data_IF_215869532251
#
_entry.id   IF_215869532251
#
_cell.length_a   1.000
_cell.length_b   1.000
_cell.length_c   1.000
_cell.angle_alpha   90.00
_cell.angle_beta   90.00
_cell.angle_gamma   90.00
#
_symmetry.space_group_name_H-M   'P 1'
#
loop_
_entity.id
_entity.type
_entity.pdbx_description
1 polymer ?
#
# COMPACT_ATOMS: atom_id res chain seq x y z
N UNK A 1 18.15 -3.28 -17.39
CA UNK A 1 18.34 -3.08 -16.07
C UNK A 1 17.89 -4.47 -15.09
N UNK A 2 16.57 -4.80 -15.23
CA UNK A 2 16.33 -6.00 -14.47
C UNK A 2 16.85 -7.30 -14.23
N UNK A 3 16.70 -7.72 -15.98
CA UNK A 3 17.58 -8.68 -16.17
C UNK A 3 18.91 -9.19 -15.59
N UNK A 4 19.96 -7.57 -15.60
CA UNK A 4 21.29 -8.02 -15.19
C UNK A 4 21.36 -8.35 -13.80
N UNK A 5 20.27 -7.36 -12.94
CA UNK A 5 20.36 -7.58 -11.09
C UNK A 5 19.94 -9.01 -11.30
N UNK A 6 19.57 -10.18 -12.04
CA UNK A 6 18.82 -11.49 -12.00
C UNK A 6 17.91 -11.27 -10.26
N UNK A 7 17.19 -10.28 -10.72
CA UNK A 7 15.93 -10.38 -9.48
C UNK A 7 14.72 -10.87 -10.12
N UNK A 8 14.30 -11.80 -8.98
CA UNK A 8 13.13 -12.62 -9.39
C UNK A 8 11.54 -11.67 -9.87
N UNK A 9 11.05 -12.05 -10.76
CA UNK A 9 10.11 -11.35 -11.43
C UNK A 9 8.49 -12.21 -10.85
N UNK A 10 7.65 -11.37 -10.29
CA UNK A 10 5.95 -11.78 -10.16
C UNK A 10 5.25 -10.84 -11.03
N UNK A 11 4.43 -11.56 -12.16
CA UNK A 11 4.30 -11.01 -12.93
C UNK A 11 2.33 -11.29 -12.27
N UNK A 12 1.83 -9.82 -12.76
CA UNK A 12 0.63 -9.43 -11.90
C UNK A 12 -0.56 -10.60 -12.34
N UNK A 13 -0.45 -10.65 -13.72
CA UNK A 13 -1.54 -11.50 -13.99
C UNK A 13 -0.64 -12.78 -14.76
N UNK A 14 -1.35 -13.60 -13.83
CA UNK A 14 -3.12 -14.19 -13.20
C UNK A 14 -3.36 -13.57 -11.77
N UNK A 15 -3.70 -12.82 -11.39
CA UNK A 15 -3.94 -12.19 -10.31
C UNK A 15 -3.89 -13.17 -8.86
N UNK A 16 -4.71 -14.45 -9.18
CA UNK A 16 -4.42 -15.31 -7.53
C UNK A 16 -2.83 -15.82 -7.58
N UNK A 17 -2.80 -16.46 -8.96
CA UNK A 17 -0.97 -16.75 -9.31
C UNK A 17 0.37 -15.69 -8.28
N UNK A 18 0.00 -14.56 -8.71
CA UNK A 18 0.78 -13.29 -8.57
C UNK A 18 0.59 -13.26 -6.84
N UNK A 19 -0.45 -13.70 -6.50
CA UNK A 19 -0.58 -13.38 -5.13
C UNK A 19 -0.03 -14.27 -4.08
N UNK A 20 -0.16 -15.64 -4.52
CA UNK A 20 0.23 -16.76 -3.68
C UNK A 20 2.19 -16.41 -4.16
N UNK A 21 2.35 -16.09 -5.46
CA UNK A 21 3.47 -15.99 -5.11
C UNK A 21 4.29 -15.22 -4.41
N UNK A 22 4.22 -13.89 -4.15
CA UNK A 22 4.01 -12.90 -3.00
C UNK A 22 4.33 -13.46 -1.61
N UNK A 23 2.97 -13.92 -0.96
CA UNK A 23 3.10 -14.42 -0.22
C UNK A 23 4.24 -15.68 -0.18
N UNK A 24 4.54 -16.71 -1.13
CA UNK A 24 5.57 -17.69 -0.81
C UNK A 24 7.36 -16.70 -0.75
N UNK A 25 7.31 -15.07 -1.91
CA UNK A 25 8.20 -15.04 -1.50
C UNK A 25 8.77 -14.23 0.13
N UNK A 26 7.59 -13.44 0.85
CA UNK A 26 7.41 -13.34 1.97
C UNK A 26 7.95 -14.16 2.96
N UNK A 27 7.19 -15.98 2.60
CA UNK A 27 8.22 -16.96 3.71
C UNK A 27 9.24 -17.08 3.05
N UNK A 28 9.79 -16.85 2.28
CA UNK A 28 11.24 -17.42 2.05
C UNK A 28 12.22 -15.91 2.58
N UNK A 29 11.70 -15.23 3.38
CA UNK A 29 12.72 -14.03 3.92
C UNK A 29 12.62 -12.76 2.55
N UNK A 30 11.94 -13.04 1.44
CA UNK A 30 12.29 -11.86 0.26
C UNK A 30 11.11 -10.79 0.80
N UNK A 31 11.71 -9.65 0.23
CA UNK A 31 10.91 -8.31 0.36
C UNK A 31 9.92 -8.16 -1.31
N UNK A 32 8.50 -7.74 -1.16
CA UNK A 32 7.84 -7.44 -1.99
C UNK A 32 7.14 -5.95 -2.19
N UNK A 33 6.93 -5.13 -3.14
CA UNK A 33 7.17 -4.24 -3.33
C UNK A 33 5.57 -4.20 -3.65
N UNK A 34 4.71 -3.11 -3.07
CA UNK A 34 3.23 -2.63 -3.14
C UNK A 34 2.64 -1.25 -3.16
N UNK A 35 2.10 -0.88 -4.37
CA UNK A 35 1.30 0.97 -4.33
C UNK A 35 -0.03 0.53 -3.50
N UNK A 36 -0.04 1.29 -2.57
CA UNK A 36 -1.24 1.50 -2.04
C UNK A 36 -2.14 2.89 -1.70
N UNK A 37 -0.99 3.63 -2.18
CA UNK A 37 -2.16 5.05 -2.61
C UNK A 37 -3.03 5.08 -4.13
N UNK A 38 -3.37 4.19 -4.75
CA UNK A 38 -3.97 3.95 -5.71
C UNK A 38 -5.18 3.41 -5.55
N UNK A 39 -6.41 4.11 -6.38
CA UNK A 39 -7.82 3.79 -6.32
C UNK A 39 -7.98 2.04 -6.78
N UNK A 40 -8.88 1.82 -5.68
CA UNK A 40 -9.01 -0.04 -5.77
C UNK A 40 -10.73 -0.52 -5.85
N UNK A 41 -11.29 -0.57 -7.15
CA UNK A 41 -12.91 -0.47 -6.75
C UNK A 41 -13.23 -1.39 -6.26
N UNK A 42 -12.64 -2.39 -5.70
CA UNK A 42 -13.14 -3.73 -4.69
C UNK A 42 -12.23 -3.86 -3.64
N UNK A 43 -11.60 -2.16 -3.13
CA UNK A 43 -11.14 -2.38 -2.09
C UNK A 43 -11.91 -2.52 -1.05
N UNK A 44 -11.24 -2.19 0.30
CA UNK A 44 -11.76 -2.05 1.47
C UNK A 44 -12.03 -0.14 1.46
N UNK A 45 -12.50 0.03 2.74
CA UNK A 45 -13.06 1.52 2.51
C UNK A 45 -12.39 1.62 4.45
N UNK A 46 -11.62 3.20 3.64
CA UNK A 46 -10.53 3.63 5.00
C UNK A 46 -10.56 5.33 4.60
N UNK A 47 -10.13 6.21 5.89
CA UNK A 47 -9.98 7.67 5.54
C UNK A 47 -8.95 7.91 4.69
N UNK A 48 -8.38 9.03 4.09
CA UNK A 48 -7.53 9.08 3.58
C UNK A 48 -7.83 10.70 3.26
N UNK A 49 -6.96 11.42 4.01
CA UNK A 49 -6.60 12.81 4.49
C UNK A 49 -8.06 13.50 4.24
N UNK A 50 -8.84 13.08 5.28
CA UNK A 50 -9.99 13.46 5.89
C UNK A 50 -11.03 12.54 5.33
N UNK A 51 -11.03 12.37 3.87
CA UNK A 51 -12.10 11.51 2.72
C UNK A 51 -12.31 10.08 2.86
N UNK A 52 -13.66 9.49 2.52
CA UNK A 52 -13.85 8.34 2.31
C UNK A 52 -12.81 7.94 1.26
N UNK A 53 -12.03 6.61 1.24
CA UNK A 53 -11.25 6.57 0.08
C UNK A 53 -11.35 4.44 0.04
N UNK A 54 -11.47 4.01 -1.39
CA UNK A 54 -10.89 2.90 -1.67
C UNK A 54 -9.80 2.01 -2.18
N UNK A 55 -9.18 1.31 -1.38
CA UNK A 55 -7.75 0.78 -1.45
C UNK A 55 -7.78 -0.56 -1.23
N UNK A 56 -6.62 -1.13 -2.33
CA UNK A 56 -6.29 -2.41 -2.30
C UNK A 56 -5.93 -3.20 -0.66
N UNK A 57 -6.53 -4.49 0.00
CA UNK A 57 -6.17 -4.56 1.34
C UNK A 57 -4.85 -5.63 1.39
N UNK A 58 -4.21 -5.84 -0.03
CA UNK A 58 -3.39 -6.66 -0.21
C UNK A 58 -2.04 -6.94 0.92
N UNK A 59 -1.73 -5.40 1.12
CA UNK A 59 -0.82 -5.95 1.76
C UNK A 59 -0.26 -5.68 3.21
N UNK A 60 -1.57 -5.55 3.76
CA UNK A 60 -2.09 -6.23 5.45
C UNK A 60 -2.46 -7.47 5.60
N UNK A 61 -2.87 -8.09 4.21
CA UNK A 61 -3.24 -9.07 3.65
C UNK A 61 -1.84 -10.35 3.80
N UNK A 62 -1.33 -9.99 3.08
CA UNK A 62 0.50 -10.47 3.10
C UNK A 62 1.04 -10.23 3.91
N UNK A 63 1.21 -9.29 5.04
CA UNK A 63 1.61 -8.92 6.25
C UNK A 63 0.93 -9.66 7.33
N UNK A 64 0.08 -9.99 7.65
CA UNK A 64 -0.61 -10.81 8.45
C UNK A 64 -0.08 -12.06 8.23
N UNK A 65 -0.23 -12.89 7.26
CA UNK A 65 -0.60 -14.33 6.54
C UNK A 65 0.77 -14.67 6.55
N UNK A 66 1.77 -13.74 6.43
CA UNK A 66 3.84 -14.20 6.60
C UNK A 66 4.19 -13.46 7.17
N UNK A 67 3.43 -13.07 8.79
CA UNK A 67 4.04 -12.50 9.66
C UNK A 67 5.10 -11.08 9.47
N UNK A 68 4.72 -10.50 8.33
CA UNK A 68 5.75 -9.70 7.67
C UNK A 68 5.40 -8.31 8.43
N UNK A 69 6.69 -7.68 8.48
CA UNK A 69 6.75 -6.39 8.86
C UNK A 69 6.44 -5.57 7.67
N UNK A 70 5.73 -4.57 7.56
CA UNK A 70 5.92 -3.29 6.41
C UNK A 70 6.31 -2.35 6.57
N UNK A 71 7.27 -2.02 5.60
CA UNK A 71 7.94 -0.20 5.54
C UNK A 71 7.54 0.45 4.74
N UNK A 72 7.43 1.82 5.15
CA UNK A 72 6.23 2.64 4.21
C UNK A 72 7.33 2.98 3.44
N UNK A 73 7.50 3.39 2.02
CA UNK A 73 8.73 3.73 1.13
C UNK A 73 8.21 4.94 0.53
N UNK A 74 8.62 6.52 0.73
CA UNK A 74 8.01 7.79 -0.63
C UNK A 74 9.71 7.88 -0.97
N UNK A 75 9.41 8.47 -2.33
CA UNK A 75 10.75 8.98 -2.74
C UNK A 75 9.66 10.33 -3.49
N UNK A 76 10.58 11.50 -3.13
CA UNK A 76 10.20 12.76 -3.65
C UNK A 76 12.12 13.47 -4.04
N UNK A 77 11.25 13.98 -5.61
CA UNK A 77 12.32 14.55 -5.98
C UNK A 77 13.45 16.24 -4.95
N UNK A 78 14.59 16.27 -5.27
CA UNK A 78 14.95 17.15 -5.24
C UNK A 78 15.37 18.21 -5.96
N UNK A 79 16.34 19.63 -5.80
CA UNK A 79 16.71 20.40 -6.90
C UNK A 79 18.06 19.38 -7.24
N UNK A 80 18.20 19.83 -8.70
CA UNK A 80 19.22 19.12 -9.41
C UNK A 80 19.22 17.80 -10.02
N UNK A 81 17.88 17.46 -10.23
CA UNK A 81 17.50 15.91 -10.81
C UNK A 81 17.90 14.95 -9.75
N UNK A 82 17.78 15.32 -8.50
CA UNK A 82 18.37 14.06 -6.97
C UNK A 82 16.73 14.01 -6.81
N UNK A 83 16.95 12.41 -6.21
CA UNK A 83 16.16 12.13 -5.40
C UNK A 83 15.97 11.38 -3.83
N UNK A 84 15.44 11.82 -2.85
CA UNK A 84 15.62 11.08 -1.69
C UNK A 84 14.48 9.80 -1.19
N UNK A 85 14.94 9.41 -0.84
CA UNK A 85 13.89 8.02 -0.67
C UNK A 85 14.24 8.12 1.11
N UNK A 86 12.90 8.13 1.67
CA UNK A 86 12.76 7.71 3.01
C UNK A 86 11.82 6.71 3.35
N UNK A 87 12.47 5.97 4.44
CA UNK A 87 12.00 4.30 4.60
C UNK A 87 11.44 4.75 6.25
N UNK A 88 10.66 4.32 6.45
CA UNK A 88 9.80 4.11 7.97
C UNK A 88 10.30 3.23 8.84
N UNK A 89 10.30 3.19 9.83
CA UNK A 89 10.36 2.44 11.02
C UNK A 89 9.38 0.92 10.66
N UNK A 90 9.41 -0.39 10.95
CA UNK A 90 8.55 -1.07 10.73
C UNK A 90 7.66 -1.11 11.54
N UNK A 91 6.06 -1.15 10.52
CA UNK A 91 4.92 -1.41 11.19
C UNK A 91 4.53 -2.96 11.08
N UNK A 92 4.60 -3.18 12.10
CA UNK A 92 3.90 -4.79 12.23
C UNK A 92 2.14 -5.08 12.06
N UNK A 93 1.20 -5.14 11.33
CA UNK A 93 0.26 -5.67 11.54
C UNK A 93 -0.47 -6.62 13.01
N UNK A 94 -1.11 -5.69 13.68
CA UNK A 94 -1.62 -6.52 14.87
C UNK A 94 -2.90 -7.75 14.59
N UNK A 95 -2.63 -8.71 14.62
CA UNK A 95 -3.63 -9.77 14.32
C UNK A 95 -4.48 -9.80 15.25
N UNK A 96 -4.75 -9.22 16.44
CA UNK A 96 -6.02 -8.96 17.43
C UNK A 96 -6.79 -8.36 17.60
N UNK A 97 -7.01 -7.33 16.99
CA UNK A 97 -7.94 -6.11 16.56
C UNK A 97 -9.54 -6.55 15.98
N UNK A 98 -10.35 -5.89 15.90
CA UNK A 98 -11.56 -6.46 15.13
C UNK A 98 -11.67 -6.54 14.00
N UNK A 99 -11.03 -4.94 13.06
CA UNK A 99 -11.04 -5.25 12.03
C UNK A 99 -9.13 -4.91 11.46
N UNK A 100 -8.37 -6.09 11.78
CA UNK A 100 -6.81 -5.70 12.03
C UNK A 100 -6.41 -5.37 10.27
N UNK A 101 -7.06 -5.89 9.14
CA UNK A 101 -6.71 -5.66 8.28
C UNK A 101 -6.76 -3.69 7.46
N UNK A 102 -8.39 -3.65 7.99
CA UNK A 102 -8.77 -1.97 7.70
C UNK A 102 -7.75 -1.15 8.72
N UNK A 103 -7.47 -1.68 9.88
CA UNK A 103 -7.04 -0.71 10.95
C UNK A 103 -5.75 -0.51 10.48
N UNK A 104 -4.73 -1.94 9.83
CA UNK A 104 -3.16 -1.93 9.20
C UNK A 104 -3.21 -0.91 7.73
N UNK A 105 -4.65 -0.87 6.83
CA UNK A 105 -4.26 0.05 5.82
C UNK A 105 -4.76 1.26 5.87
N UNK A 106 -5.75 1.64 7.03
CA UNK A 106 -5.52 2.96 7.64
C UNK A 106 -4.47 3.77 7.92
N UNK A 107 -3.98 2.72 8.91
CA UNK A 107 -2.29 3.50 9.69
C UNK A 107 -1.37 3.37 8.02
N UNK A 108 -0.91 2.61 7.27
CA UNK A 108 -0.66 2.33 6.63
C UNK A 108 -0.50 3.88 5.52
N UNK A 109 -2.22 4.35 5.05
CA UNK A 109 -2.56 5.16 4.30
C UNK A 109 -2.63 6.74 5.18
N UNK A 110 -2.34 6.48 6.14
CA UNK A 110 -2.14 8.07 6.82
C UNK A 110 -0.34 8.39 7.28
N UNK A 111 0.23 7.44 6.79
CA UNK A 111 2.12 7.69 6.65
C UNK A 111 2.07 8.12 5.02
N UNK A 112 1.08 7.84 3.95
CA UNK A 112 0.95 7.99 2.67
C UNK A 112 0.31 10.14 3.39
N UNK A 113 -0.37 9.82 3.63
CA UNK A 113 -1.37 11.50 3.72
C UNK A 113 -0.07 12.38 4.43
N UNK A 114 1.21 11.80 5.15
CA UNK A 114 1.70 12.36 6.06
C UNK A 114 2.99 13.00 5.04
N UNK A 115 2.97 11.94 3.77
CA UNK A 115 3.56 12.49 2.80
C UNK A 115 3.67 13.72 1.74
N UNK A 116 1.70 13.28 1.58
CA UNK A 116 1.34 14.03 0.61
C UNK A 116 1.05 15.55 1.04
N UNK A 117 0.90 15.54 2.47
CA UNK A 117 1.01 16.98 2.76
C UNK A 117 2.41 17.54 2.96
N UNK A 118 3.77 16.56 2.96
CA UNK A 118 4.74 17.40 2.90
C UNK A 118 5.18 17.76 1.38
N UNK A 119 5.21 17.43 0.80
CA UNK A 119 4.93 17.69 -0.84
C UNK A 119 3.94 17.22 -1.86
N UNK A 120 3.00 17.97 -1.51
CA UNK A 120 1.83 17.53 -2.20
C UNK A 120 2.07 18.29 -3.61
N UNK A 121 3.03 18.90 -4.41
CA UNK A 121 3.19 19.22 -5.60
C UNK A 121 3.81 17.59 -6.50
N UNK A 122 4.15 16.95 -5.68
CA UNK A 122 4.88 15.50 -5.95
C UNK A 122 3.99 14.29 -5.98
N UNK A 123 2.99 14.57 -5.58
CA UNK A 123 1.67 13.32 -5.60
C UNK A 123 1.12 13.70 -6.85
N UNK A 124 0.54 12.08 -7.40
CA UNK A 124 -0.24 12.12 -8.44
C UNK A 124 -1.58 12.16 -8.50
N UNK A 125 -2.18 13.61 -8.54
CA UNK A 125 -3.30 14.39 -8.01
C UNK A 125 -4.61 13.68 -9.31
N UNK A 126 -3.67 13.28 -10.51
CA UNK A 126 -5.27 12.81 -11.30
C UNK A 126 -5.60 11.36 -11.49
N UNK A 127 -5.83 10.79 -10.18
CA UNK A 127 -6.03 9.82 -9.70
C UNK A 127 -7.62 10.26 -9.33
N UNK A 128 -8.05 9.74 -9.39
CA UNK A 128 -9.93 9.87 -8.92
C UNK A 128 -9.89 9.30 -7.13
N UNK A 129 -9.24 9.54 -6.59
CA UNK A 129 -8.98 8.61 -4.99
C UNK A 129 -9.98 8.60 -4.15
N UNK A 130 -11.01 9.68 -4.15
CA UNK A 130 -12.11 10.06 -3.17
C UNK A 130 -13.36 9.59 -3.84
N UNK A 131 -13.63 9.04 -5.27
CA UNK A 131 -14.75 8.75 -6.24
C UNK A 131 -15.22 7.12 -5.62
N UNK A 132 -15.66 6.93 -4.75
CA UNK A 132 -15.68 5.95 -3.69
C UNK A 132 -17.11 5.59 -4.41
N UNK A 133 -17.74 3.89 -4.47
CA UNK A 133 -18.94 3.64 -4.62
C UNK A 133 -20.16 3.86 -3.66
N UNK A 134 -21.17 4.57 -3.67
CA UNK A 134 -22.14 4.88 -2.66
C UNK A 134 -22.72 3.87 -1.67
N UNK A 135 -23.01 2.38 -2.26
CA UNK A 135 -23.14 1.57 -1.34
C UNK A 135 -22.86 0.72 -0.47
N UNK A 136 -20.99 1.34 -0.56
CA UNK A 136 -19.88 1.03 0.28
C UNK A 136 -20.40 2.17 1.56
N UNK A 137 -20.49 3.26 1.10
CA UNK A 137 -20.56 4.77 2.27
C UNK A 137 -21.85 4.20 3.24
N UNK A 138 -22.99 3.21 2.61
CA UNK A 138 -24.51 3.72 3.36
C UNK A 138 -24.35 1.99 4.29
N UNK A 139 -22.69 1.18 4.18
CA UNK A 139 -22.39 -0.05 5.21
C UNK A 139 -22.04 0.72 6.81
N UNK A 140 -21.50 2.03 7.12
CA UNK A 140 -20.41 2.63 7.59
C UNK A 140 -21.05 3.38 9.03
N UNK A 141 -22.88 3.21 8.56
CA UNK A 141 -23.61 3.89 9.66
C UNK A 141 -24.52 3.18 9.90
#
# INVERSE_FOLDING_TARGET
MRRRLKLPEIYVVPRKTAAIRCLNALRNNQAIWTLIDQKFHQGILIDFLGHPAQVAAGTALFALRACSPVLAVNIHRTPRAKHVITISEPIKVAPNTENPITAAMQNFSDKVGEFVLKYPEQWTWYHRRWQVRWHKLRKRG
#
